data_IF_219548401613
#
_entry.id   IF_219548401613
#
_cell.length_a   1.000
_cell.length_b   1.000
_cell.length_c   1.000
_cell.angle_alpha   90.00
_cell.angle_beta   90.00
_cell.angle_gamma   90.00
#
_symmetry.space_group_name_H-M   'P 1'
#
loop_
_entity.id
_entity.type
_entity.pdbx_description
1 polymer ?
#
# COMPACT_ATOMS: atom_id res chain seq x y z
N UNK A 1 5.04 9.16 7.39
CA UNK A 1 5.41 9.95 5.57
C UNK A 1 4.10 9.44 4.47
N UNK A 2 4.71 8.52 4.29
CA UNK A 2 3.06 7.93 2.88
C UNK A 2 1.58 8.33 3.29
N UNK A 3 1.36 7.57 4.74
CA UNK A 3 0.16 8.18 4.76
C UNK A 3 -0.55 9.14 4.50
N UNK A 4 0.12 9.95 4.91
CA UNK A 4 0.01 11.74 5.48
C UNK A 4 0.04 12.13 3.66
N UNK A 5 0.94 11.72 3.19
CA UNK A 5 0.59 12.37 1.62
C UNK A 5 -0.44 11.37 0.79
N UNK A 6 -0.87 10.27 1.01
CA UNK A 6 -1.79 9.57 0.62
C UNK A 6 -3.37 10.63 1.08
N UNK A 7 -3.32 10.84 2.37
CA UNK A 7 -4.74 11.74 2.88
C UNK A 7 -4.15 13.37 2.50
N UNK A 8 -3.08 13.67 1.83
CA UNK A 8 -3.02 15.29 1.49
C UNK A 8 -3.53 15.31 0.23
N UNK A 9 -3.47 13.85 -1.10
CA UNK A 9 -3.75 14.04 -2.49
C UNK A 9 -5.39 13.87 -2.32
N UNK A 10 -6.18 13.34 -1.25
CA UNK A 10 -7.45 13.27 -0.96
C UNK A 10 -7.51 15.07 -0.73
N UNK A 11 -6.92 15.95 -0.37
CA UNK A 11 -7.27 16.87 0.45
C UNK A 11 -7.65 16.92 2.07
N UNK A 12 -7.44 15.90 2.44
CA UNK A 12 -8.15 15.95 3.83
C UNK A 12 -7.14 16.19 5.38
N UNK A 13 -6.26 16.70 4.66
CA UNK A 13 -5.10 17.47 5.93
C UNK A 13 -5.36 18.64 6.45
N UNK A 14 -6.02 19.62 5.54
CA UNK A 14 -6.22 21.11 5.47
C UNK A 14 -7.17 21.45 4.51
N UNK A 15 -7.84 22.69 5.01
CA UNK A 15 -9.11 22.88 4.41
C UNK A 15 -8.92 23.61 3.29
N UNK A 16 -7.58 24.66 2.66
CA UNK A 16 -6.47 25.23 1.97
C UNK A 16 -6.10 23.65 1.20
N UNK A 17 -6.08 23.55 -0.19
CA UNK A 17 -5.53 23.04 -1.12
C UNK A 17 -3.90 22.98 -1.39
N UNK A 18 -3.61 24.28 -1.51
CA UNK A 18 -2.33 24.69 -1.36
C UNK A 18 -1.49 24.44 -0.23
N UNK A 19 -2.06 24.28 0.99
CA UNK A 19 -1.45 23.84 1.99
C UNK A 19 -1.19 22.18 1.84
N UNK A 20 -1.98 21.46 1.57
CA UNK A 20 -2.03 20.23 1.21
C UNK A 20 -1.13 20.08 0.39
N UNK A 21 -0.85 20.64 -1.17
CA UNK A 21 -0.12 20.45 -2.12
C UNK A 21 1.42 20.86 -1.71
N UNK A 22 1.58 21.48 -0.36
CA UNK A 22 2.86 21.82 -0.29
C UNK A 22 3.42 21.46 1.02
N UNK A 23 2.60 20.47 1.96
CA UNK A 23 3.07 19.27 2.65
C UNK A 23 3.14 18.20 1.81
N UNK A 24 2.40 17.53 1.15
CA UNK A 24 2.61 16.65 0.10
C UNK A 24 4.01 16.74 -0.56
N UNK A 25 3.88 17.92 -1.50
CA UNK A 25 5.76 18.07 -2.35
C UNK A 25 6.55 18.04 -1.32
N UNK A 26 6.68 18.25 -0.09
CA UNK A 26 8.10 18.49 0.40
C UNK A 26 8.09 16.59 1.31
N UNK A 27 7.27 16.09 1.59
CA UNK A 27 7.38 14.56 2.13
C UNK A 27 7.70 13.98 0.89
N UNK A 28 6.81 13.72 -0.27
CA UNK A 28 7.40 13.14 -1.14
C UNK A 28 8.80 12.95 -1.81
N UNK A 29 9.21 14.28 -1.98
CA UNK A 29 10.20 14.65 -2.09
C UNK A 29 11.35 14.26 -1.12
N UNK A 30 11.05 14.05 0.02
CA UNK A 30 12.19 13.33 1.18
C UNK A 30 11.63 12.11 0.96
N UNK A 31 11.12 11.23 0.94
CA UNK A 31 10.60 9.92 0.18
C UNK A 31 11.08 9.41 -1.18
N UNK A 32 11.42 10.28 -1.96
CA UNK A 32 11.73 10.51 -3.29
C UNK A 32 10.69 9.65 -4.15
N UNK A 33 9.38 9.67 -3.87
CA UNK A 33 8.25 9.40 -4.29
C UNK A 33 7.67 10.27 -5.40
N UNK A 34 6.42 10.08 -6.00
CA UNK A 34 5.79 10.83 -7.10
C UNK A 34 5.27 12.07 -6.51
N UNK A 35 5.40 13.33 -7.67
CA UNK A 35 4.84 14.62 -7.21
C UNK A 35 3.20 14.56 -6.66
N UNK A 36 2.93 15.88 -6.06
CA UNK A 36 1.43 15.58 -5.65
C UNK A 36 0.69 15.68 -6.70
N UNK A 37 1.21 16.48 -7.98
CA UNK A 37 -0.54 16.50 -9.14
C UNK A 37 -0.49 14.90 -9.54
N UNK A 38 0.64 14.41 -10.04
CA UNK A 38 0.88 12.95 -10.53
C UNK A 38 0.13 12.41 -9.54
N UNK A 39 0.70 12.14 -8.43
CA UNK A 39 -0.04 10.97 -7.49
C UNK A 39 -1.92 11.51 -7.11
N UNK A 40 -2.10 12.44 -6.90
CA UNK A 40 -3.53 12.94 -6.95
C UNK A 40 -4.65 12.24 -8.46
N UNK A 41 -3.57 12.88 -9.64
CA UNK A 41 -4.18 12.76 -11.09
C UNK A 41 -4.32 10.92 -10.90
N UNK A 42 -3.45 10.13 -10.78
CA UNK A 42 -3.40 8.76 -10.65
C UNK A 42 -4.58 8.04 -9.43
N UNK A 43 -3.97 8.64 -8.01
CA UNK A 43 -4.98 7.64 -7.06
C UNK A 43 -6.30 8.37 -6.88
N UNK A 44 -6.73 9.32 -6.78
CA UNK A 44 -8.04 10.45 -6.62
C UNK A 44 -8.82 9.74 -7.45
N UNK A 45 -8.24 10.55 -9.03
CA UNK A 45 -9.27 10.35 -10.04
C UNK A 45 -9.25 9.11 -10.74
N UNK A 46 -8.41 7.99 -11.13
CA UNK A 46 -8.00 7.37 -11.90
C UNK A 46 -8.47 6.01 -10.99
N UNK A 47 -7.81 5.53 -9.82
CA UNK A 47 -7.89 4.42 -9.29
C UNK A 47 -8.85 4.67 -8.00
N UNK A 48 -9.08 5.47 -7.41
CA UNK A 48 -10.50 5.90 -6.70
C UNK A 48 -11.67 5.87 -7.89
N UNK A 49 -11.45 6.31 -9.02
CA UNK A 49 -12.75 5.89 -9.62
C UNK A 49 -12.92 5.01 -11.01
N UNK A 50 -13.46 5.64 -11.99
CA UNK A 50 -13.12 4.54 -12.94
C UNK A 50 -12.65 3.15 -13.66
N UNK A 51 -11.40 3.68 -13.36
CA UNK A 51 -9.89 2.97 -13.10
C UNK A 51 -9.82 1.45 -12.74
N UNK A 52 -10.49 1.49 -11.51
CA UNK A 52 -10.56 0.81 -10.20
C UNK A 52 -10.73 -0.55 -11.14
N UNK A 53 -9.61 -1.53 -10.74
CA UNK A 53 -9.85 -2.86 -10.91
C UNK A 53 -9.99 -3.11 -12.05
N UNK A 54 -9.50 -2.54 -13.08
CA UNK A 54 -9.06 -2.74 -14.49
C UNK A 54 -8.07 -2.84 -14.86
N UNK A 55 -7.84 -3.12 -15.71
CA UNK A 55 -6.39 -2.52 -16.80
C UNK A 55 -5.65 -0.98 -17.06
N UNK A 56 -6.53 -0.11 -16.96
CA UNK A 56 -5.78 0.94 -16.89
C UNK A 56 -5.81 1.42 -15.65
N UNK A 57 -5.90 0.58 -14.47
CA UNK A 57 -5.68 0.99 -12.95
C UNK A 57 -3.87 0.71 -12.61
N UNK A 58 -3.42 1.46 -12.82
CA UNK A 58 -1.84 2.00 -12.88
C UNK A 58 -1.07 0.55 -11.45
N UNK A 59 -1.96 0.70 -10.45
CA UNK A 59 -1.78 0.08 -9.21
C UNK A 59 -1.94 -1.99 -9.50
N UNK A 60 -3.08 -2.25 -10.56
CA UNK A 60 -3.07 -3.80 -10.71
C UNK A 60 -2.08 -3.60 -11.51
N UNK A 61 -2.01 -3.07 -13.05
CA UNK A 61 -1.20 -3.19 -13.69
C UNK A 61 0.24 -3.37 -13.13
N UNK A 62 0.71 -2.62 -12.17
CA UNK A 62 2.04 -3.29 -11.31
C UNK A 62 2.10 -4.15 -10.79
N UNK A 63 0.89 -4.58 -10.02
CA UNK A 63 0.65 -5.89 -9.14
C UNK A 63 1.16 -7.15 -10.48
N UNK A 64 0.48 -7.05 -11.29
CA UNK A 64 0.13 -8.10 -12.79
C UNK A 64 1.35 -8.02 -13.38
N UNK A 65 2.40 -6.78 -13.61
CA UNK A 65 3.80 -6.82 -14.52
C UNK A 65 4.93 -7.22 -13.55
N UNK A 66 4.37 -6.86 -11.78
CA UNK A 66 5.72 -7.86 -11.00
C UNK A 66 5.34 -9.59 -11.10
N UNK A 67 4.29 -9.57 -11.61
CA UNK A 67 3.87 -11.45 -12.09
C UNK A 67 2.82 -12.14 -11.01
N UNK A 68 2.26 -10.92 -10.13
CA UNK A 68 1.56 -11.65 -9.43
C UNK A 68 -0.44 -11.94 -9.59
N UNK A 69 -0.28 -12.68 -10.57
CA UNK A 69 -1.74 -12.79 -11.54
C UNK A 69 -2.27 -13.92 -11.35
N UNK A 70 -3.34 -14.00 -11.62
CA UNK A 70 -4.47 -15.31 -11.40
C UNK A 70 -4.46 -16.13 -12.38
N UNK A 71 -4.57 -17.40 -11.88
CA UNK A 71 -4.08 -18.95 -12.41
C UNK A 71 -2.96 -19.22 -11.93
N UNK A 72 -2.29 -18.71 -11.03
CA UNK A 72 -1.08 -19.27 -10.44
C UNK A 72 -0.94 -19.67 -8.79
N UNK A 73 -0.57 -20.84 -8.54
CA UNK A 73 -1.20 -21.33 -7.43
C UNK A 73 -0.53 -20.83 -6.02
N UNK A 74 -1.14 -20.97 -4.95
CA UNK A 74 -0.65 -19.87 -3.60
C UNK A 74 0.32 -19.83 -3.63
N UNK A 75 1.10 -21.54 -3.12
CA UNK A 75 2.78 -22.09 -3.48
C UNK A 75 3.50 -21.02 -4.45
N UNK A 76 3.16 -21.02 -5.68
CA UNK A 76 4.00 -19.96 -6.61
C UNK A 76 3.79 -18.69 -6.62
N UNK A 77 2.65 -18.15 -6.01
CA UNK A 77 2.63 -16.66 -5.82
C UNK A 77 3.62 -16.34 -4.72
N UNK A 78 3.82 -17.43 -3.29
CA UNK A 78 4.62 -16.93 -1.92
C UNK A 78 6.03 -17.57 -2.38
N UNK A 79 6.15 -18.05 -3.23
CA UNK A 79 7.73 -18.04 -4.11
C UNK A 79 7.85 -16.84 -4.98
N UNK A 80 7.22 -16.62 -5.77
CA UNK A 80 7.44 -15.17 -6.54
C UNK A 80 7.66 -14.18 -5.78
N UNK A 81 6.73 -14.37 -4.54
CA UNK A 81 6.62 -12.41 -3.55
C UNK A 81 8.12 -12.72 -3.12
N UNK A 82 8.91 -14.45 -2.46
CA UNK A 82 9.57 -14.22 -1.80
C UNK A 82 11.24 -13.74 -2.54
N UNK A 83 11.06 -14.33 -3.94
CA UNK A 83 12.26 -14.31 -4.57
C UNK A 83 11.99 -12.40 -5.28
N UNK A 84 10.83 -12.17 -5.26
CA UNK A 84 10.88 -10.44 -5.67
C UNK A 84 11.10 -9.59 -4.71
N UNK A 85 10.88 -10.39 -3.42
CA UNK A 85 11.75 -9.35 -2.19
C UNK A 85 12.65 -9.41 -2.38
N UNK A 86 13.96 -10.52 -2.44
CA UNK A 86 15.41 -10.46 -2.71
C UNK A 86 15.84 -10.13 -3.90
N UNK A 87 15.04 -9.87 -4.67
CA UNK A 87 15.70 -9.60 -6.40
C UNK A 87 16.53 -8.32 -6.53
N UNK A 88 17.48 -7.76 -6.59
CA UNK A 88 18.06 -6.85 -6.76
C UNK A 88 17.60 -6.15 -8.46
N UNK A 89 17.02 -7.00 -9.28
CA UNK A 89 16.56 -6.39 -10.30
C UNK A 89 15.57 -5.59 -10.25
N UNK A 90 14.53 -6.13 -8.95
CA UNK A 90 13.08 -5.52 -7.96
C UNK A 90 13.79 -4.22 -7.91
N UNK A 91 14.39 -4.25 -7.25
CA UNK A 91 15.07 -3.13 -6.09
C UNK A 91 15.70 -2.26 -7.20
N UNK A 92 16.37 -2.44 -7.77
CA UNK A 92 16.99 -1.49 -8.98
C UNK A 92 15.74 -0.47 -9.99
N UNK A 93 15.24 -1.17 -10.53
CA UNK A 93 14.08 -0.77 -11.27
C UNK A 93 13.32 0.03 -10.57
N UNK A 94 12.40 -0.52 -9.41
CA UNK A 94 11.67 0.28 -8.64
C UNK A 94 12.44 1.94 -8.59
N UNK A 95 13.63 1.92 -7.60
CA UNK A 95 14.38 2.82 -7.43
C UNK A 95 14.88 3.80 -8.33
N UNK A 96 14.74 3.08 -9.70
CA UNK A 96 14.71 4.24 -11.22
C UNK A 96 13.57 4.54 -11.06
N UNK A 97 12.41 3.67 -11.24
CA UNK A 97 10.87 4.55 -11.60
C UNK A 97 11.26 5.60 -10.43
N UNK A 98 11.52 5.73 -8.92
CA UNK A 98 11.52 6.66 -7.89
C UNK A 98 12.04 7.81 -8.46
N UNK A 99 13.18 7.51 -8.65
CA UNK A 99 14.05 8.35 -9.51
C UNK A 99 13.50 9.37 -10.68
N UNK A 100 13.27 8.50 -11.57
CA UNK A 100 12.42 9.20 -12.85
C UNK A 100 10.90 10.09 -12.28
N UNK A 101 10.52 9.65 -11.44
CA UNK A 101 9.10 10.33 -11.50
C UNK A 101 9.80 11.96 -10.83
N UNK A 102 11.10 12.09 -9.81
CA UNK A 102 11.63 13.00 -9.20
C UNK A 102 12.08 14.00 -10.17
N UNK A 103 12.49 13.54 -11.18
CA UNK A 103 13.90 14.25 -12.56
C UNK A 103 13.12 14.64 -13.59
N UNK A 104 11.99 14.06 -14.17
CA UNK A 104 11.70 13.80 -15.33
C UNK A 104 10.14 14.66 -15.41
N UNK A 105 9.94 15.20 -16.92
CA UNK A 105 8.46 16.02 -16.69
C UNK A 105 7.80 16.73 -14.91
N UNK A 106 8.54 17.23 -14.36
CA UNK A 106 8.33 17.65 -12.93
C UNK A 106 8.47 18.91 -13.34
N UNK A 107 7.60 20.13 -12.03
CA UNK A 107 7.82 21.48 -12.72
C UNK A 107 9.11 21.75 -11.94
N UNK A 108 9.84 23.50 -12.52
CA UNK A 108 10.76 23.74 -12.01
C UNK A 108 11.04 23.51 -10.70
N UNK A 109 9.98 23.87 -9.90
CA UNK A 109 10.00 23.92 -8.08
C UNK A 109 10.56 22.44 -7.37
N UNK A 110 9.82 21.25 -8.27
CA UNK A 110 10.21 19.82 -7.52
C UNK A 110 11.77 19.92 -8.25
N UNK A 111 11.91 20.16 -9.43
CA UNK A 111 13.61 19.60 -9.82
C UNK A 111 14.35 20.54 -8.58
N UNK A 112 14.06 21.61 -8.03
CA UNK A 112 15.31 22.29 -7.25
C UNK A 112 14.76 21.71 -5.69
N UNK A 113 13.79 21.51 -5.29
CA UNK A 113 13.93 20.84 -3.80
C UNK A 113 14.32 19.07 -4.10
N UNK A 114 14.51 18.66 -5.24
CA UNK A 114 15.07 17.15 -5.37
C UNK A 114 16.59 17.55 -4.98
N UNK A 115 17.32 18.31 -6.08
CA UNK A 115 18.93 18.49 -6.07
C UNK A 115 18.60 18.95 -4.88
N UNK A 116 18.33 19.78 -3.68
CA UNK A 116 18.67 20.15 -2.83
C UNK A 116 18.71 19.04 -1.64
N UNK A 117 17.30 18.36 -1.62
CA UNK A 117 17.31 17.35 -0.79
C UNK A 117 18.68 15.69 -1.65
N UNK A 118 18.78 16.29 -2.89
CA UNK A 118 20.43 15.15 -3.39
C UNK A 118 21.54 15.73 -2.88
N UNK A 119 21.81 16.55 -2.84
CA UNK A 119 22.73 16.87 -1.94
C UNK A 119 23.11 17.47 -0.75
N UNK A 120 22.00 17.59 -0.08
CA UNK A 120 21.69 16.96 1.82
C UNK A 120 21.89 15.67 1.77
N UNK A 121 21.58 14.75 0.82
CA UNK A 121 21.91 13.04 1.32
C UNK A 121 23.49 13.49 0.72
N UNK A 122 23.92 13.78 0.04
CA UNK A 122 25.84 13.14 -0.37
C UNK A 122 26.44 14.25 0.69
N UNK A 123 25.69 15.26 1.34
CA UNK A 123 26.72 15.73 2.34
C UNK A 123 26.68 14.91 3.70
N UNK A 124 25.65 14.01 4.17
CA UNK A 124 25.17 13.21 5.12
C UNK A 124 25.97 12.75 5.00
N UNK A 125 26.08 11.88 3.80
CA UNK A 125 26.83 10.59 3.17
C UNK A 125 28.33 10.69 3.35
N UNK A 126 29.03 11.97 2.97
CA UNK A 126 30.38 12.19 3.18
C UNK A 126 30.56 12.03 5.18
N UNK A 127 29.50 12.83 5.67
CA UNK A 127 29.81 12.93 7.22
C UNK A 127 29.65 11.79 8.06
N UNK A 128 28.71 10.61 7.50
CA UNK A 128 28.16 9.31 8.10
C UNK A 128 29.59 8.35 7.76
N UNK A 129 30.62 8.47 6.70
CA UNK A 129 31.29 7.67 6.33
C UNK A 129 30.23 6.18 5.74
N UNK A 130 31.32 5.57 4.95
CA UNK A 130 30.47 4.71 3.73
C UNK A 130 29.40 3.42 4.64
N UNK A 131 30.00 2.86 5.58
CA UNK A 131 29.10 1.78 6.57
C UNK A 131 28.11 2.58 6.61
N UNK A 132 27.83 3.54 7.44
CA UNK A 132 26.70 4.26 8.09
C UNK A 132 26.08 4.90 6.93
N UNK A 133 26.25 5.43 5.72
CA UNK A 133 25.44 5.53 4.91
C UNK A 133 24.56 4.51 3.98
N UNK A 134 25.07 2.97 3.97
CA UNK A 134 24.96 1.95 3.87
C UNK A 134 23.54 2.00 4.61
N UNK A 135 23.85 2.15 5.94
CA UNK A 135 23.03 1.53 6.89
C UNK A 135 21.48 1.61 6.76
N UNK A 136 22.20 3.59 6.97
CA UNK A 136 20.99 4.57 7.62
C UNK A 136 20.39 4.96 6.38
N UNK A 137 21.02 4.90 5.16
CA UNK A 137 20.09 5.99 3.86
C UNK A 137 20.44 4.62 3.36
N UNK A 138 20.89 4.18 2.06
CA UNK A 138 21.03 2.90 1.18
C UNK A 138 19.50 2.03 1.49
N UNK A 139 20.47 1.03 2.36
CA UNK A 139 18.91 0.00 3.27
C UNK A 139 17.61 0.62 2.91
N UNK A 140 17.69 1.72 4.35
CA UNK A 140 15.96 2.16 4.27
C UNK A 140 15.54 2.66 2.86
N UNK A 141 15.90 3.79 2.39
CA UNK A 141 15.58 4.05 1.19
C UNK A 141 15.03 3.01 -0.32
N UNK A 142 16.21 2.21 -0.93
CA UNK A 142 16.46 1.23 -1.92
C UNK A 142 15.86 0.08 -1.21
N UNK A 143 15.97 -0.71 -0.17
CA UNK A 143 15.50 -1.87 -0.29
C UNK A 143 14.19 -2.03 0.72
N UNK A 144 14.47 -1.39 1.66
CA UNK A 144 13.11 -2.07 2.80
C UNK A 144 12.09 -0.82 2.55
N UNK A 145 11.90 0.07 2.26
CA UNK A 145 10.80 0.80 1.66
C UNK A 145 10.37 0.17 0.09
N UNK A 146 11.00 -0.43 -0.02
CA UNK A 146 10.79 -1.08 -1.80
C UNK A 146 9.91 -2.33 -1.31
N UNK A 147 10.61 -3.02 -0.10
CA UNK A 147 9.70 -4.49 0.52
C UNK A 147 8.87 -4.28 1.12
N UNK A 148 8.31 -3.18 1.58
CA UNK A 148 7.10 -2.84 2.28
C UNK A 148 6.25 -2.01 1.67
N UNK A 149 6.48 -1.06 0.67
CA UNK A 149 5.29 -0.77 -0.36
C UNK A 149 4.93 -2.12 -0.82
N UNK A 150 5.79 -2.81 -1.43
CA UNK A 150 5.29 -4.08 -2.35
C UNK A 150 4.49 -4.94 -1.08
N UNK A 151 4.31 -5.31 -0.11
CA UNK A 151 3.85 -5.62 0.62
C UNK A 151 2.26 -4.87 1.17
N UNK A 152 2.41 -3.63 1.25
CA UNK A 152 1.46 -2.45 1.39
C UNK A 152 0.60 -2.80 0.40
N UNK A 153 0.90 -2.44 -0.84
CA UNK A 153 0.16 -2.48 -2.04
C UNK A 153 -0.06 -3.93 -2.21
N UNK A 154 0.14 -5.31 -2.35
CA UNK A 154 -0.17 -6.52 -2.48
C UNK A 154 -1.65 -6.68 -1.37
N UNK A 155 -1.26 -5.50 -0.19
CA UNK A 155 -2.50 -6.78 0.58
C UNK A 155 -3.58 -5.58 0.66
N UNK A 156 -3.69 -4.47 0.00
CA UNK A 156 -5.16 -3.50 -0.16
C UNK A 156 -6.13 -3.78 -0.50
N UNK A 157 -5.53 -4.51 -1.75
CA UNK A 157 -6.85 -5.05 -2.59
C UNK A 157 -6.70 -6.48 -3.17
N UNK A 158 -7.82 -7.33 -3.39
CA UNK A 158 -7.90 -8.56 -4.13
C UNK A 158 -6.67 -8.63 -5.44
N UNK A 159 -6.62 -7.32 -6.32
CA UNK A 159 -6.42 -7.73 -7.06
C UNK A 159 -6.93 -8.53 -8.35
N UNK A 160 -8.03 -8.66 -8.53
CA UNK A 160 -9.07 -9.46 -9.66
C UNK A 160 -9.34 -8.11 -10.20
N UNK A 161 -9.81 -7.94 -11.63
CA UNK A 161 -10.17 -7.21 -12.73
C UNK A 161 -11.52 -7.21 -12.77
N UNK A 162 -12.42 -6.05 -12.22
CA UNK A 162 -13.32 -6.30 -12.15
C UNK A 162 -14.70 -6.61 -13.34
N UNK A 163 -15.17 -7.87 -12.94
CA UNK A 163 -16.72 -8.10 -13.55
C UNK A 163 -17.32 -7.49 -14.81
N UNK A 164 -17.94 -8.49 -15.65
CA UNK A 164 -18.54 -7.46 -16.64
C UNK A 164 -19.73 -6.69 -16.30
N UNK A 165 -20.65 -5.36 -16.45
CA UNK A 165 -21.51 -4.99 -15.30
C UNK A 165 -21.27 -4.83 -14.44
N UNK A 166 -20.38 -5.02 -13.43
CA UNK A 166 -19.81 -4.96 -11.95
C UNK A 166 -19.67 -2.91 -11.76
N UNK A 167 -20.54 -2.57 -11.30
CA UNK A 167 -20.23 -0.90 -10.67
C UNK A 167 -18.94 -1.02 -10.06
N UNK A 168 -18.04 0.15 -10.36
CA UNK A 168 -17.15 0.80 -9.86
C UNK A 168 -17.17 0.66 -8.15
N UNK A 169 -18.58 0.78 -7.79
CA UNK A 169 -18.98 1.03 -6.04
C UNK A 169 -18.88 -0.46 -5.90
N UNK A 170 -19.32 -1.59 -6.22
CA UNK A 170 -19.78 -2.89 -6.06
C UNK A 170 -18.16 -3.26 -5.91
N UNK A 171 -17.40 -3.18 -7.06
CA UNK A 171 -15.85 -3.37 -7.16
C UNK A 171 -15.11 -2.86 -5.71
N UNK A 172 -15.51 -1.67 -5.92
CA UNK A 172 -15.06 -0.98 -4.43
C UNK A 172 -14.95 -1.94 -2.82
N UNK A 173 -16.42 -2.45 -2.87
CA UNK A 173 -17.07 -3.26 -1.81
C UNK A 173 -16.40 -4.20 -1.72
N UNK A 174 -15.96 -5.28 -2.97
CA UNK A 174 -15.58 -6.46 -3.06
C UNK A 174 -13.88 -6.68 -2.99
N UNK A 175 -13.53 -5.55 -3.57
CA UNK A 175 -11.92 -5.72 -4.68
C UNK A 175 -11.20 -4.67 -2.89
N UNK A 176 -11.41 -4.16 -2.14
CA UNK A 176 -10.69 -3.48 -0.83
C UNK A 176 -11.25 -4.10 0.22
N UNK A 177 -9.90 -4.00 1.06
CA UNK A 177 -9.57 -4.82 2.51
C UNK A 177 -9.39 -4.05 3.51
N UNK A 178 -9.89 -4.66 5.00
CA UNK A 178 -9.52 -4.03 5.89
C UNK A 178 -8.44 -4.67 6.38
N UNK A 179 -6.73 -4.26 6.76
CA UNK A 179 -5.84 -4.76 6.91
C UNK A 179 -5.54 -5.04 8.47
N UNK A 180 -5.75 -5.07 9.83
CA UNK A 180 -5.31 -4.75 10.91
C UNK A 180 -4.09 -5.95 11.83
N UNK A 181 -3.16 -5.37 12.51
CA UNK A 181 -2.64 -5.50 12.88
C UNK A 181 -2.56 -5.88 14.39
N UNK A 182 -2.60 -7.48 14.93
CA UNK A 182 -2.87 -7.64 16.12
C UNK A 182 -3.25 -9.10 16.13
N UNK A 183 -3.48 -9.60 17.90
CA UNK A 183 -3.98 -10.94 17.96
C UNK A 183 -4.52 -10.55 19.28
N UNK A 184 -5.61 -11.93 19.18
CA UNK A 184 -7.02 -11.44 20.51
C UNK A 184 -5.85 -11.50 22.03
N UNK A 185 -6.04 -11.07 23.20
CA UNK A 185 -5.74 -11.28 23.87
C UNK A 185 -5.56 -12.70 24.97
N UNK A 186 -4.93 -13.04 25.54
CA UNK A 186 -5.19 -14.44 26.09
C UNK A 186 -6.22 -14.57 27.31
N UNK A 187 -6.98 -14.90 27.61
CA UNK A 187 -8.13 -15.00 28.30
C UNK A 187 -7.95 -14.56 29.71
N UNK A 188 -6.98 -15.44 30.51
CA UNK A 188 -6.51 -15.35 32.19
C UNK A 188 -4.67 -14.64 31.99
N UNK A 189 -4.15 -14.08 33.46
CA UNK A 189 -2.85 -14.11 33.69
C UNK A 189 -2.78 -15.19 34.60
N UNK A 190 -3.79 -15.99 35.03
CA UNK A 190 -2.91 -17.09 35.66
C UNK A 190 -2.02 -18.09 35.11
N UNK A 191 -1.10 -18.84 36.21
CA UNK A 191 0.12 -19.01 35.62
C UNK A 191 0.13 -20.34 34.38
N UNK A 192 -0.72 -20.46 33.92
CA UNK A 192 -0.65 -21.66 33.16
C UNK A 192 -0.70 -20.72 31.75
N UNK A 193 -1.16 -19.60 31.81
CA UNK A 193 -1.28 -19.04 30.59
C UNK A 193 0.03 -17.92 30.20
N UNK A 194 1.03 -18.17 31.06
CA UNK A 194 2.12 -17.65 30.74
C UNK A 194 2.86 -17.61 29.18
N UNK A 195 3.33 -19.18 28.95
CA UNK A 195 3.23 -19.45 27.75
C UNK A 195 2.55 -18.63 26.44
N UNK A 196 1.21 -18.40 26.86
CA UNK A 196 0.37 -17.63 25.74
C UNK A 196 0.88 -16.33 25.56
N UNK A 197 0.83 -15.83 26.65
CA UNK A 197 1.02 -14.65 27.23
C UNK A 197 2.67 -14.21 26.90
N UNK A 198 3.82 -14.71 26.44
CA UNK A 198 4.80 -14.74 26.02
C UNK A 198 4.94 -14.46 24.25
N UNK A 199 4.18 -15.37 23.83
CA UNK A 199 3.59 -15.74 22.31
C UNK A 199 2.98 -14.71 21.72
N UNK A 200 1.88 -14.13 22.56
CA UNK A 200 1.43 -12.87 22.17
C UNK A 200 2.14 -11.78 22.28
N UNK A 201 3.11 -11.71 23.32
CA UNK A 201 4.01 -10.03 23.20
C UNK A 201 4.88 -10.26 22.22
N UNK A 202 5.21 -11.65 21.87
CA UNK A 202 6.26 -11.87 20.93
C UNK A 202 5.81 -11.37 19.42
N UNK A 203 4.26 -11.74 19.57
CA UNK A 203 3.80 -11.57 18.37
C UNK A 203 3.68 -10.47 17.57
N UNK A 204 3.19 -9.79 19.17
CA UNK A 204 2.88 -7.91 18.81
C UNK A 204 4.29 -7.41 18.85
N UNK A 205 5.34 -7.34 19.19
CA UNK A 205 6.68 -7.02 19.29
C UNK A 205 7.29 -7.34 17.66
N UNK A 206 7.73 -8.64 17.22
CA UNK A 206 8.46 -8.85 15.91
C UNK A 206 7.53 -8.93 14.98
N UNK A 207 6.26 -9.00 15.25
CA UNK A 207 5.82 -9.05 13.76
C UNK A 207 4.82 -8.17 13.86
N UNK A 208 3.55 -7.83 14.54
CA UNK A 208 2.40 -6.90 14.69
C UNK A 208 3.23 -5.20 14.42
N UNK A 209 3.68 -4.79 15.59
CA UNK A 209 4.26 -3.44 15.09
C UNK A 209 5.29 -3.15 14.19
N UNK A 210 6.40 -4.11 13.58
CA UNK A 210 7.06 -4.02 12.28
C UNK A 210 5.94 -3.72 11.66
N UNK A 211 4.74 -4.27 11.13
CA UNK A 211 4.12 -4.51 9.98
C UNK A 211 3.20 -3.26 10.56
N UNK A 212 2.59 -2.65 12.01
CA UNK A 212 1.82 -1.49 11.87
C UNK A 212 2.39 -0.35 11.32
N UNK A 213 4.06 -0.13 11.93
CA UNK A 213 4.65 0.53 10.96
C UNK A 213 5.11 1.27 10.25
N UNK A 214 5.46 -0.12 9.34
CA UNK A 214 6.54 0.15 8.06
C UNK A 214 5.18 -0.74 6.83
N UNK A 215 4.61 -1.19 6.95
CA UNK A 215 3.33 -1.85 6.08
C UNK A 215 2.23 -0.76 5.89
N UNK A 216 1.43 -1.75 7.19
CA UNK A 216 -0.08 -1.13 7.26
C UNK A 216 -0.36 0.75 8.15
N UNK A 217 0.04 1.72 7.91
CA UNK A 217 0.32 2.24 8.69
C UNK A 217 -1.30 2.90 8.81
N UNK A 218 -1.15 4.16 10.22
CA UNK A 218 -2.40 4.75 10.49
C UNK A 218 -3.47 4.53 9.94
N UNK A 219 -4.51 5.82 9.36
CA UNK A 219 -5.55 4.64 9.53
C UNK A 219 -6.02 3.83 7.73
N UNK A 220 -5.43 3.57 6.98
CA UNK A 220 -4.68 3.11 5.98
C UNK A 220 -5.06 1.49 6.41
N UNK A 221 -5.47 1.03 7.37
CA UNK A 221 -5.87 0.23 7.97
C UNK A 221 -7.03 -0.44 7.50
N UNK A 222 -7.88 1.06 7.49
CA UNK A 222 -9.32 0.66 7.07
C UNK A 222 -9.36 1.21 5.84
N UNK A 223 -9.14 0.40 4.45
CA UNK A 223 -8.51 0.90 3.18
C UNK A 223 -9.93 0.33 2.33
N UNK A 224 -11.06 -0.24 3.14
CA UNK A 224 -11.70 -1.21 2.30
C UNK A 224 -12.62 0.82 2.40
N UNK A 225 -12.92 0.79 4.13
CA UNK A 225 -13.57 1.92 4.00
C UNK A 225 -13.27 3.53 3.37
N UNK A 226 -11.92 3.76 3.48
CA UNK A 226 -11.59 4.81 2.74
C UNK A 226 -11.99 4.30 0.83
N UNK A 227 -11.89 3.41 0.38
CA UNK A 227 -12.50 3.52 -0.81
C UNK A 227 -13.90 3.45 -1.16
N UNK A 228 -14.61 3.18 -0.02
CA UNK A 228 -16.06 3.27 0.09
C UNK A 228 -16.36 4.93 -0.11
N UNK A 229 -15.66 5.83 0.53
CA UNK A 229 -16.11 7.20 1.71
C UNK A 229 -14.73 7.71 1.11
N UNK A 230 -14.38 7.95 -0.28
CA UNK A 230 -12.82 8.61 -0.01
C UNK A 230 -13.40 10.05 -0.01
N UNK A 231 -14.47 10.63 0.10
CA UNK A 231 -14.73 11.89 0.63
C UNK A 231 -14.75 12.40 2.07
N UNK A 232 -14.58 11.53 2.69
CA UNK A 232 -14.23 11.74 4.02
C UNK A 232 -13.50 12.41 4.74
N UNK A 233 -13.40 13.48 5.30
CA UNK A 233 -12.45 14.28 5.79
C UNK A 233 -11.50 13.75 7.06
N UNK A 234 -12.33 13.11 7.55
CA UNK A 234 -12.24 12.52 9.06
C UNK A 234 -11.13 11.15 8.95
N UNK A 235 -9.62 11.30 8.22
CA UNK A 235 -9.19 10.12 8.06
C UNK A 235 -8.74 9.64 9.35
N UNK A 236 -8.50 10.08 10.31
CA UNK A 236 -8.14 9.95 11.93
C UNK A 236 -8.76 9.15 12.18
N UNK A 237 -10.28 9.13 12.05
CA UNK A 237 -11.10 8.44 12.75
C UNK A 237 -12.20 7.36 11.84
N UNK A 238 -11.17 6.83 10.74
CA UNK A 238 -11.72 6.16 9.87
C UNK A 238 -12.33 4.50 10.42
N UNK A 239 -11.40 3.83 11.56
CA UNK A 239 -11.73 3.12 12.11
C UNK A 239 -12.75 3.11 13.10
N UNK A 240 -13.17 3.93 13.94
CA UNK A 240 -14.88 4.09 14.19
C UNK A 240 -15.99 4.71 13.55
N UNK A 241 -15.65 5.47 12.55
CA UNK A 241 -16.63 5.72 11.46
C UNK A 241 -16.71 4.33 10.50
N UNK A 242 -16.10 3.10 10.44
CA UNK A 242 -16.46 1.99 9.57
C UNK A 242 -16.82 1.31 10.43
N UNK A 243 -16.41 1.35 11.69
CA UNK A 243 -17.21 0.57 12.65
C UNK A 243 -18.91 1.11 12.87
N UNK A 244 -19.24 2.33 13.11
CA UNK A 244 -20.31 2.62 13.17
C UNK A 244 -20.87 1.83 11.50
N UNK A 245 -21.04 2.02 10.55
CA UNK A 245 -21.66 1.53 9.32
C UNK A 245 -21.71 0.16 9.51
N UNK A 246 -20.07 -0.46 9.83
CA UNK A 246 -20.55 -2.28 9.84
C UNK A 246 -21.50 -2.40 10.74
N UNK A 247 -21.83 -2.04 12.05
CA UNK A 247 -22.79 -2.16 12.76
C UNK A 247 -24.47 -1.82 12.57
N UNK A 248 -24.29 -0.72 11.94
CA UNK A 248 -25.69 -0.64 10.58
C UNK A 248 -26.02 -1.52 9.90
N UNK A 249 -25.07 -1.74 8.79
CA UNK A 249 -25.18 -3.12 7.73
C UNK A 249 -25.52 -4.22 8.50
N UNK A 250 -24.69 -4.67 9.92
CA UNK A 250 -25.64 -5.73 10.27
C UNK A 250 -26.90 -5.77 11.11
N UNK A 251 -27.58 -4.80 11.54
CA UNK A 251 -28.99 -4.42 11.88
C UNK A 251 -29.70 -4.61 10.44
N UNK A 252 -29.30 -4.49 8.80
CA UNK A 252 -29.60 -4.73 7.70
C UNK A 252 -29.26 -6.44 7.37
N UNK A 253 -28.79 -7.14 8.10
CA UNK A 253 -28.51 -8.34 7.85
C UNK A 253 -27.70 -8.66 6.42
N UNK A 254 -26.31 -7.19 6.62
CA UNK A 254 -25.55 -6.73 5.38
C UNK A 254 -24.22 -7.36 6.43
N UNK A 255 -23.23 -7.83 5.44
CA UNK A 255 -22.05 -8.11 5.68
C UNK A 255 -21.13 -7.84 5.02
N UNK A 256 -20.66 -6.86 4.64
CA UNK A 256 -19.99 -6.17 3.28
C UNK A 256 -18.73 -5.97 4.24
N UNK A 257 -17.93 -6.20 5.56
CA UNK A 257 -16.96 -5.67 5.62
C UNK A 257 -16.21 -7.41 6.22
N UNK A 258 -15.02 -7.17 5.82
CA UNK A 258 -13.83 -8.14 6.14
C UNK A 258 -13.03 -7.62 6.94
N UNK A 259 -12.90 -8.28 8.24
CA UNK A 259 -11.48 -7.92 8.92
C UNK A 259 -10.35 -9.05 9.11
N UNK A 260 -9.32 -8.51 8.20
CA UNK A 260 -8.24 -9.30 8.28
C UNK A 260 -7.23 -9.02 8.89
N UNK A 261 -6.95 -10.01 10.03
CA UNK A 261 -5.60 -9.64 10.93
C UNK A 261 -4.60 -10.38 11.00
N UNK A 262 -3.36 -9.58 10.58
CA UNK A 262 -2.52 -9.73 10.18
C UNK A 262 -2.05 -9.49 8.60
N UNK A 263 -0.82 -8.92 8.48
CA UNK A 263 -0.15 -8.91 7.40
C UNK A 263 -0.16 -9.68 6.29
N UNK A 264 0.42 -11.20 6.97
CA UNK A 264 -0.08 -12.50 6.55
C UNK A 264 -0.80 -13.33 6.07
N UNK A 265 -2.10 -13.33 6.91
CA UNK A 265 -3.57 -13.83 6.55
C UNK A 265 -4.21 -12.28 4.91
N UNK A 266 -3.45 -10.99 5.04
CA UNK A 266 -4.27 -10.29 4.09
C UNK A 266 -3.69 -11.05 2.44
N UNK A 267 -2.03 -11.47 2.64
CA UNK A 267 -1.41 -12.01 1.89
C UNK A 267 -2.14 -13.63 1.44
N UNK A 268 -2.61 -14.06 2.13
CA UNK A 268 -3.08 -15.82 2.26
C UNK A 268 -4.11 -14.98 1.55
N UNK A 269 -5.24 -14.31 1.83
CA UNK A 269 -6.15 -13.96 0.98
C UNK A 269 -6.09 -13.30 -0.35
N UNK A 270 -6.07 -12.70 -0.19
CA UNK A 270 -5.19 -12.10 -1.50
C UNK A 270 -4.77 -13.21 -2.80
N UNK A 271 -3.92 -13.96 -2.16
CA UNK A 271 -3.04 -15.06 -2.95
C UNK A 271 -4.07 -16.45 -3.28
N UNK A 272 -5.27 -16.22 -2.24
CA UNK A 272 -5.94 -17.50 -2.52
C UNK A 272 -7.13 -16.80 -3.13
N UNK A 273 -7.26 -15.94 -3.87
CA UNK A 273 -8.49 -14.86 -4.40
C UNK A 273 -7.82 -15.15 -5.52
N UNK A 274 -6.43 -14.43 -5.89
CA UNK A 274 -5.69 -14.94 -7.30
C UNK A 274 -5.59 -16.23 -7.75
N UNK A 275 -5.52 -17.16 -6.79
CA UNK A 275 -5.04 -18.51 -7.33
C UNK A 275 -6.66 -19.41 -7.50
N UNK A 276 -8.02 -18.83 -7.25
CA UNK A 276 -9.29 -19.32 -7.40
C UNK A 276 -9.48 -18.77 -8.95
N UNK A 277 -9.18 -17.88 -9.64
CA UNK A 277 -9.16 -17.13 -10.66
C UNK A 277 -8.81 -18.14 -11.90
N UNK A 278 -9.89 -18.09 -13.09
CA UNK A 278 -8.95 -18.70 -14.16
C UNK A 278 -8.13 -17.33 -15.07
N UNK A 279 -6.95 -18.21 -15.55
CA UNK A 279 -6.55 -16.63 -16.57
C UNK A 279 -6.92 -17.20 -17.53
N UNK A 280 -7.73 -15.50 -17.85
CA UNK A 280 -8.41 -14.89 -19.35
C UNK A 280 -7.23 -14.84 -20.36
N UNK A 281 -8.09 -15.59 -21.60
CA UNK A 281 -7.02 -14.87 -23.02
C UNK A 281 -6.51 -14.06 -22.67
N UNK A 282 -7.38 -12.85 -23.06
CA UNK A 282 -8.06 -11.73 -22.57
C UNK A 282 -7.11 -11.00 -21.93
N UNK A 283 -6.67 -11.37 -20.55
CA UNK A 283 -5.91 -10.73 -19.35
C UNK A 283 -4.79 -11.11 -19.90
N UNK A 284 -3.97 -12.17 -20.90
CA UNK A 284 -2.68 -12.18 -21.07
C UNK A 284 -2.49 -11.34 -22.53
N UNK A 285 -3.27 -11.49 -23.30
CA UNK A 285 -3.14 -10.40 -24.64
C UNK A 285 -3.14 -8.95 -24.15
N UNK A 286 -3.93 -8.33 -22.96
CA UNK A 286 -3.77 -6.92 -22.56
C UNK A 286 -2.29 -7.06 -21.83
N UNK A 287 -1.97 -7.58 -21.74
CA UNK A 287 -0.80 -6.93 -20.46
C UNK A 287 0.66 -7.55 -21.46
N UNK A 288 -0.08 -8.62 -22.59
CA UNK A 288 1.35 -8.64 -23.63
C UNK A 288 2.00 -7.10 -24.34
N UNK A 289 0.19 -6.16 -24.71
CA UNK A 289 0.32 -5.23 -25.88
C UNK A 289 1.11 -3.77 -24.62
N UNK A 290 0.98 -3.91 -23.48
CA UNK A 290 1.48 -3.00 -22.33
C UNK A 290 2.75 -2.56 -22.08
N UNK A 291 3.58 -4.10 -22.07
CA UNK A 291 4.68 -4.38 -22.00
C UNK A 291 5.63 -4.36 -23.17
N UNK A 292 5.26 -3.82 -24.57
CA UNK A 292 5.46 -3.64 -25.72
C UNK A 292 5.49 -1.90 -26.05
#
# INVERSE_FOLDING_TARGET
MATIIHHGVHGHLYQSQKMNKALCEVLSTLLIVQPYESYRQFHVYEHHGRAFSTFEDKDLAAIYQLGFTPGKSKTELYAHLFLTLISPKFHLVFFYGRLKSNLVGVPPYRLVMTLIWWAALAGMSILLGTSATILILLLPFVVFYQMTSLLHLLTEHVWIVRGEGESVRESHINNSLARFCGEICPKSFAPKYIGHWAKWLAMHLLVHLPCRMLIVQGSLVCHDWHHRYGTVRQWYDYAKLREIHAHKLSIEERYDYHDIWGVHNALDYVFSSLSRQERSELQTARLTYRLN
#
